data_IF_657526466190
#
_entry.id   IF_657526466190
#
_cell.length_a   1.000
_cell.length_b   1.000
_cell.length_c   1.000
_cell.angle_alpha   90.00
_cell.angle_beta   90.00
_cell.angle_gamma   90.00
#
_symmetry.space_group_name_H-M   'P 1'
#
loop_
_entity.id
_entity.type
_entity.pdbx_description
1 polymer ?
#
# COMPACT_ATOMS: atom_id res chain seq x y z
N UNK A 1 -1.72 -10.96 -10.53
CA UNK A 1 -0.96 -12.90 -10.46
C UNK A 1 0.39 -12.17 -9.67
N UNK A 2 0.53 -13.82 -8.64
CA UNK A 2 1.63 -13.88 -8.06
C UNK A 2 2.78 -13.97 -8.75
N UNK A 3 4.13 -13.73 -8.73
CA UNK A 3 4.92 -14.34 -9.45
C UNK A 3 6.23 -14.35 -8.55
N UNK A 4 6.79 -15.69 -8.39
CA UNK A 4 8.26 -15.81 -7.51
C UNK A 4 9.45 -16.12 -8.91
N UNK A 5 9.86 -15.29 -9.27
CA UNK A 5 11.53 -15.17 -10.01
C UNK A 5 12.92 -15.43 -9.37
N UNK A 6 13.31 -16.70 -9.21
CA UNK A 6 14.72 -16.49 -8.69
C UNK A 6 15.61 -16.55 -9.76
N UNK A 7 16.20 -15.12 -9.66
CA UNK A 7 17.43 -14.85 -10.59
C UNK A 7 18.38 -15.62 -10.23
N UNK A 8 18.89 -16.80 -10.28
CA UNK A 8 20.44 -17.43 -10.23
C UNK A 8 20.94 -17.10 -11.78
N UNK A 9 22.02 -17.03 -12.21
CA UNK A 9 22.71 -16.76 -13.00
C UNK A 9 23.11 -17.45 -14.05
N UNK A 10 22.35 -17.79 -14.46
CA UNK A 10 21.84 -18.47 -16.15
C UNK A 10 21.86 -17.94 -16.94
N UNK A 11 22.57 -18.42 -18.37
CA UNK A 11 21.85 -17.65 -19.72
C UNK A 11 20.67 -17.09 -19.94
N UNK A 12 19.68 -17.66 -19.25
CA UNK A 12 18.19 -17.45 -19.51
C UNK A 12 17.58 -17.37 -18.44
N UNK A 13 16.37 -15.52 -18.75
CA UNK A 13 15.56 -15.93 -17.12
C UNK A 13 14.37 -17.42 -17.33
N UNK A 14 14.24 -17.68 -16.04
CA UNK A 14 13.29 -18.40 -15.21
C UNK A 14 11.78 -17.75 -14.16
N UNK A 15 11.10 -17.89 -14.89
CA UNK A 15 9.64 -17.54 -14.13
C UNK A 15 9.14 -18.65 -13.43
N UNK A 16 9.11 -19.15 -12.63
CA UNK A 16 7.96 -20.18 -11.67
C UNK A 16 6.28 -20.20 -11.61
N UNK A 17 5.69 -20.77 -12.03
CA UNK A 17 4.69 -20.49 -12.15
C UNK A 17 3.66 -21.83 -10.99
N UNK A 18 3.01 -22.11 -10.20
CA UNK A 18 2.43 -22.56 -9.61
C UNK A 18 2.94 -24.09 -8.84
N UNK A 19 3.81 -24.16 -8.00
CA UNK A 19 4.54 -25.21 -7.76
C UNK A 19 6.11 -25.64 -7.06
N UNK A 20 6.98 -24.47 -7.31
CA UNK A 20 7.95 -23.87 -6.84
C UNK A 20 9.20 -24.61 -6.86
N UNK A 21 9.23 -25.59 -7.96
CA UNK A 21 9.92 -26.80 -8.06
C UNK A 21 11.00 -26.46 -9.38
N UNK A 22 11.91 -26.59 -8.93
CA UNK A 22 12.99 -26.45 -9.73
C UNK A 22 12.78 -27.75 -11.15
N UNK A 23 12.69 -26.94 -12.59
CA UNK A 23 12.87 -28.10 -14.02
C UNK A 23 14.23 -29.08 -13.84
N UNK A 24 14.09 -30.28 -13.86
CA UNK A 24 15.01 -31.47 -13.66
C UNK A 24 16.26 -31.24 -15.09
N UNK A 25 15.96 -30.21 -15.84
CA UNK A 25 17.17 -29.69 -16.44
C UNK A 25 18.06 -28.35 -15.83
N UNK A 26 17.60 -27.86 -14.75
CA UNK A 26 18.38 -27.05 -13.85
C UNK A 26 19.96 -27.27 -13.53
N UNK A 27 20.94 -26.38 -14.00
CA UNK A 27 22.12 -26.48 -13.38
C UNK A 27 22.46 -25.79 -12.16
N UNK A 28 22.18 -25.79 -10.60
CA UNK A 28 22.81 -24.91 -9.74
C UNK A 28 24.46 -25.01 -9.64
N UNK A 29 24.74 -24.03 -9.61
CA UNK A 29 26.34 -23.92 -9.88
C UNK A 29 26.36 -22.98 -8.42
N UNK A 30 27.43 -23.49 -7.16
CA UNK A 30 27.46 -23.10 -6.24
C UNK A 30 28.18 -21.64 -5.86
N UNK A 31 26.87 -20.56 -6.52
CA UNK A 31 27.31 -19.10 -6.46
C UNK A 31 25.81 -18.27 -5.58
N UNK A 32 25.99 -17.60 -4.78
CA UNK A 32 24.80 -16.54 -4.06
C UNK A 32 23.84 -15.75 -5.04
N UNK A 33 22.74 -16.73 -5.08
CA UNK A 33 21.70 -16.31 -5.66
C UNK A 33 20.98 -15.45 -5.23
N UNK A 34 19.73 -14.63 -6.33
CA UNK A 34 19.06 -13.42 -5.74
C UNK A 34 17.58 -13.97 -5.88
N UNK A 35 16.87 -13.77 -5.30
CA UNK A 35 15.51 -13.49 -4.78
C UNK A 35 14.93 -12.67 -5.49
N UNK A 36 13.82 -12.70 -6.78
CA UNK A 36 12.92 -11.24 -7.09
C UNK A 36 11.36 -11.91 -6.74
N UNK A 37 11.00 -11.46 -6.08
CA UNK A 37 9.57 -11.20 -5.54
C UNK A 37 8.81 -10.16 -6.86
N UNK A 38 8.14 -10.40 -7.56
CA UNK A 38 7.23 -9.78 -8.09
C UNK A 38 5.69 -9.57 -7.94
N UNK A 39 4.64 -9.02 -7.41
CA UNK A 39 3.69 -8.76 -7.36
C UNK A 39 2.81 -7.62 -7.90
N UNK A 40 2.07 -7.80 -8.74
CA UNK A 40 0.92 -6.34 -9.31
C UNK A 40 0.29 -5.58 -7.89
N UNK A 41 0.58 -4.24 -7.94
CA UNK A 41 0.58 -3.15 -7.03
C UNK A 41 1.60 -3.20 -5.83
N UNK A 42 2.38 -4.49 -6.12
CA UNK A 42 3.69 -4.12 -5.12
C UNK A 42 5.45 -3.61 -5.03
N UNK A 43 5.89 -2.96 -4.75
CA UNK A 43 7.13 -2.28 -5.30
C UNK A 43 7.92 -4.00 -5.53
N UNK A 44 9.11 -4.73 -6.16
CA UNK A 44 9.94 -5.43 -6.76
C UNK A 44 10.65 -5.54 -5.13
N UNK A 45 10.80 -6.88 -4.90
CA UNK A 45 11.58 -7.22 -3.72
C UNK A 45 12.90 -7.42 -4.20
N UNK A 46 14.29 -7.56 -4.18
CA UNK A 46 15.25 -8.11 -4.41
C UNK A 46 16.05 -8.46 -3.01
N UNK A 47 15.84 -9.51 -2.91
CA UNK A 47 16.94 -10.28 -1.38
C UNK A 47 18.55 -11.24 -2.05
N UNK A 48 19.72 -10.19 -1.96
CA UNK A 48 20.82 -10.25 -2.74
C UNK A 48 20.71 -11.93 -1.72
N UNK A 49 21.79 -12.57 -2.22
CA UNK A 49 22.45 -14.08 -1.86
C UNK A 49 21.55 -14.66 -0.23
N UNK A 50 20.15 -14.51 -0.85
CA UNK A 50 19.51 -15.11 0.90
C UNK A 50 19.44 -16.25 0.99
N UNK A 51 20.39 -17.06 0.07
CA UNK A 51 20.64 -18.65 0.59
C UNK A 51 21.44 -19.07 -0.33
N UNK A 52 22.39 -20.05 0.35
CA UNK A 52 23.73 -20.27 -0.22
C UNK A 52 23.30 -21.75 0.00
N UNK A 53 24.69 -22.72 -0.73
CA UNK A 53 25.00 -24.24 -0.79
C UNK A 53 23.69 -25.00 -1.08
N UNK A 54 23.11 -24.80 -2.61
CA UNK A 54 21.41 -25.72 -2.13
C UNK A 54 21.95 -26.94 -3.29
N UNK A 55 21.20 -28.19 -2.82
CA UNK A 55 21.17 -29.11 -3.17
C UNK A 55 20.07 -29.39 -3.86
N UNK A 56 20.15 -30.41 -5.15
CA UNK A 56 18.82 -30.50 -6.01
C UNK A 56 18.17 -31.52 -5.16
N UNK A 57 16.62 -30.94 -4.93
CA UNK A 57 15.82 -31.56 -3.86
C UNK A 57 15.36 -30.65 -2.60
N UNK A 58 16.14 -29.51 -1.89
CA UNK A 58 15.81 -28.83 -1.18
C UNK A 58 14.96 -28.14 -0.98
N UNK A 59 14.48 -28.03 0.14
CA UNK A 59 13.30 -27.18 0.21
C UNK A 59 13.49 -26.11 1.11
N UNK A 60 13.67 -25.10 0.57
CA UNK A 60 14.16 -23.86 1.19
C UNK A 60 12.49 -22.76 1.66
N UNK A 61 13.09 -22.67 3.10
CA UNK A 61 11.90 -21.89 3.96
C UNK A 61 12.40 -20.36 3.73
N UNK A 62 11.47 -19.33 3.05
CA UNK A 62 11.87 -18.21 3.15
C UNK A 62 11.41 -17.63 4.63
N UNK A 63 10.56 -18.18 5.28
CA UNK A 63 9.79 -17.43 6.15
C UNK A 63 9.08 -16.28 5.53
N UNK A 64 7.91 -15.87 6.51
CA UNK A 64 7.13 -14.73 5.90
C UNK A 64 7.59 -13.65 5.65
N UNK A 65 7.24 -13.39 4.36
CA UNK A 65 7.65 -12.72 3.31
C UNK A 65 6.90 -11.44 3.22
N UNK A 66 7.09 -10.08 3.95
CA UNK A 66 6.32 -8.64 4.27
C UNK A 66 6.15 -8.23 3.21
N UNK A 67 5.19 -7.68 2.09
CA UNK A 67 5.68 -6.75 1.01
C UNK A 67 4.54 -5.76 1.37
N UNK A 68 4.85 -4.25 1.49
CA UNK A 68 4.43 -2.67 1.74
C UNK A 68 3.45 -2.35 0.18
N UNK A 69 2.07 -2.09 0.27
CA UNK A 69 1.57 -1.85 -0.76
C UNK A 69 1.94 -0.44 -1.61
N UNK A 70 2.18 -0.33 -3.06
CA UNK A 70 3.15 0.89 -3.56
C UNK A 70 2.38 2.37 -3.14
N UNK A 71 1.21 1.98 -2.36
CA UNK A 71 0.69 2.77 -1.99
C UNK A 71 0.65 3.66 -0.79
N UNK A 72 1.18 2.38 -0.12
CA UNK A 72 1.75 2.60 1.85
C UNK A 72 2.41 3.97 1.84
N UNK A 73 3.44 4.02 0.59
CA UNK A 73 4.15 5.74 0.62
C UNK A 73 3.84 6.93 0.30
N UNK A 74 2.40 6.73 -0.18
CA UNK A 74 1.93 8.31 0.04
C UNK A 74 2.07 9.07 0.62
N UNK A 75 3.10 10.32 0.06
CA UNK A 75 3.59 11.25 1.13
C UNK A 75 2.85 12.26 1.38
N UNK A 76 1.62 11.89 2.29
CA UNK A 76 0.56 13.11 2.65
C UNK A 76 1.59 13.89 3.27
N UNK A 77 1.57 15.11 2.92
CA UNK A 77 1.94 16.55 3.51
C UNK A 77 1.20 16.96 4.52
N UNK A 78 1.54 17.60 5.60
CA UNK A 78 0.49 18.26 6.47
C UNK A 78 -0.49 18.54 6.39
N UNK A 79 -1.88 18.24 6.94
CA UNK A 79 -3.33 18.43 6.07
C UNK A 79 -3.32 19.94 6.88
N UNK A 80 -3.07 20.41 7.60
CA UNK A 80 -3.69 21.71 8.31
C UNK A 80 -2.34 22.71 7.22
N UNK A 81 -1.24 22.56 7.08
CA UNK A 81 -0.33 23.34 6.11
C UNK A 81 -1.18 23.45 4.49
N UNK A 82 -1.77 22.51 3.88
CA UNK A 82 -2.27 22.07 2.88
C UNK A 82 -3.46 23.73 2.82
N UNK A 83 -4.49 23.08 4.01
CA UNK A 83 -5.50 23.98 4.36
C UNK A 83 -5.12 25.21 4.18
N UNK A 84 -4.12 26.12 4.89
CA UNK A 84 -4.04 26.95 5.41
C UNK A 84 -3.27 28.10 4.33
N UNK A 85 -2.28 26.66 3.09
CA UNK A 85 -2.42 27.58 2.08
C UNK A 85 -3.66 27.57 1.09
N UNK A 86 -4.54 27.22 1.20
CA UNK A 86 -5.66 27.15 0.19
C UNK A 86 -6.51 28.22 1.03
N UNK A 87 -6.99 28.54 2.26
CA UNK A 87 -7.33 29.83 2.86
C UNK A 87 -6.29 30.81 2.32
N UNK A 88 -5.22 31.27 2.54
CA UNK A 88 -4.58 32.41 2.22
C UNK A 88 -4.97 32.39 0.43
N UNK A 89 -4.53 31.63 -0.40
CA UNK A 89 -5.09 31.91 -1.69
C UNK A 89 -6.41 32.07 -1.95
N UNK A 90 -7.26 31.79 -1.20
CA UNK A 90 -8.69 32.14 -1.44
C UNK A 90 -9.01 33.86 -0.90
N UNK A 91 -8.21 34.00 0.41
CA UNK A 91 -8.40 35.76 0.81
C UNK A 91 -7.65 36.63 0.30
N UNK A 92 -6.75 36.07 -0.87
CA UNK A 92 -5.31 37.18 -1.49
C UNK A 92 -5.39 36.98 -3.09
N UNK A 93 -6.32 35.95 -3.33
CA UNK A 93 -5.86 35.31 -5.15
C UNK A 93 -7.36 35.44 -5.50
N UNK A 94 -8.65 35.19 -4.50
CA UNK A 94 -9.98 34.82 -4.94
C UNK A 94 -10.12 33.54 -5.31
N UNK A 95 -9.16 32.78 -4.84
CA UNK A 95 -9.10 31.47 -5.28
C UNK A 95 -10.71 30.80 -4.91
N UNK A 96 -11.60 29.27 -5.58
CA UNK A 96 -12.42 29.24 -4.95
C UNK A 96 -12.25 28.32 -3.45
N UNK A 97 -13.12 28.16 -2.40
CA UNK A 97 -13.13 28.07 -1.35
C UNK A 97 -14.34 27.33 -0.94
N UNK A 98 -14.38 26.25 -0.52
CA UNK A 98 -15.42 24.72 -0.05
C UNK A 98 -15.27 24.91 1.68
N UNK A 99 -14.66 25.16 2.43
CA UNK A 99 -14.22 25.13 3.76
C UNK A 99 -14.86 25.95 4.57
N UNK A 100 -15.94 26.82 4.23
CA UNK A 100 -16.96 28.35 5.09
C UNK A 100 -17.41 27.88 6.06
N UNK A 101 -17.57 28.85 7.15
CA UNK A 101 -18.37 28.51 8.52
C UNK A 101 -19.65 27.95 8.37
N UNK A 102 -20.00 27.70 7.20
CA UNK A 102 -21.38 27.14 6.84
C UNK A 102 -20.78 25.19 6.89
N UNK A 103 -20.04 25.32 6.56
CA UNK A 103 -19.60 23.55 6.51
C UNK A 103 -18.88 23.42 8.15
N UNK A 104 -18.57 24.29 8.47
CA UNK A 104 -18.39 24.31 10.16
C UNK A 104 -19.55 23.48 10.61
N UNK A 105 -20.74 24.59 10.76
CA UNK A 105 -22.18 24.63 11.33
C UNK A 105 -22.56 23.11 11.22
N UNK A 106 -22.70 22.41 9.51
CA UNK A 106 -22.94 21.29 9.47
C UNK A 106 -21.97 20.01 10.28
N UNK A 107 -20.77 20.40 10.58
CA UNK A 107 -20.05 19.53 11.39
C UNK A 107 -20.62 19.44 12.83
N UNK A 108 -21.36 20.92 13.54
CA UNK A 108 -21.98 21.15 14.49
C UNK A 108 -23.12 20.30 14.97
N UNK A 109 -23.77 20.38 13.22
CA UNK A 109 -25.26 19.67 13.83
C UNK A 109 -25.43 18.26 13.63
N UNK A 110 -24.34 17.96 13.13
CA UNK A 110 -23.96 16.37 12.87
C UNK A 110 -23.58 15.38 13.99
N UNK A 111 -22.59 16.52 15.27
CA UNK A 111 -22.35 16.11 16.66
C UNK A 111 -23.23 16.17 17.74
N UNK A 112 -24.50 17.60 17.50
CA UNK A 112 -26.00 17.37 18.01
C UNK A 112 -26.60 16.45 17.92
N UNK A 113 -27.04 15.97 16.55
CA UNK A 113 -27.84 15.14 16.58
C UNK A 113 -27.15 13.16 16.79
N UNK A 114 -25.79 13.23 16.40
CA UNK A 114 -25.20 12.08 17.19
C UNK A 114 -25.51 11.75 18.33
N UNK A 115 -24.84 12.70 19.20
CA UNK A 115 -25.08 12.92 20.68
C UNK A 115 -26.40 12.48 21.05
N UNK A 116 -27.87 12.94 20.50
CA UNK A 116 -28.86 12.49 20.54
C UNK A 116 -29.11 11.06 20.39
N UNK A 117 -28.48 10.67 18.91
CA UNK A 117 -29.31 9.37 18.41
C UNK A 117 -28.26 8.19 19.61
N UNK A 118 -27.27 8.29 19.66
CA UNK A 118 -26.72 7.45 20.77
C UNK A 118 -27.77 7.47 21.90
N UNK A 119 -27.71 8.83 22.99
CA UNK A 119 -29.06 8.90 23.59
C UNK A 119 -30.48 7.96 23.34
N UNK A 120 -30.69 8.49 22.25
CA UNK A 120 -31.95 7.63 21.86
C UNK A 120 -31.95 6.48 21.11
N UNK A 121 -30.63 5.89 21.01
CA UNK A 121 -30.40 4.85 20.09
C UNK A 121 -31.50 4.14 19.14
N UNK A 122 -31.39 5.46 18.55
CA UNK A 122 -32.35 5.58 16.70
C UNK A 122 -31.29 6.29 16.12
N UNK A 123 -31.93 5.95 14.91
CA UNK A 123 -31.15 6.61 13.59
C UNK A 123 -31.94 8.22 13.47
N UNK A 124 -31.53 8.84 13.23
CA UNK A 124 -31.70 10.55 13.33
C UNK A 124 -31.90 11.25 11.72
N UNK A 125 -32.69 11.55 11.18
CA UNK A 125 -32.40 12.08 9.89
C UNK A 125 -31.90 14.22 10.33
N UNK A 126 -30.87 13.87 9.16
CA UNK A 126 -30.07 15.57 9.02
C UNK A 126 -31.13 16.48 8.55
N UNK A 127 -31.29 17.28 8.96
CA UNK A 127 -31.84 18.72 8.66
C UNK A 127 -31.10 19.60 7.60
N UNK A 128 -31.73 19.58 6.70
CA UNK A 128 -30.87 20.51 5.21
C UNK A 128 -30.27 22.02 6.05
N UNK A 129 -29.29 22.57 5.75
CA UNK A 129 -28.56 23.75 6.80
C UNK A 129 -28.87 24.81 5.41
N UNK A 130 -28.98 25.57 5.20
CA UNK A 130 -29.36 26.45 4.03
C UNK A 130 -28.51 27.12 3.59
#
# INVERSE_FOLDING_TARGET
MFSIIVNAVYKEYWSTGDGGIFPTNTWLIDSDWSLLVNKEGYPELVLPAAVSNVSPGDVIDLGDLVLEPVDANTNYDNAFKIQWEMFIKHVVLDEAWNYSLMEGAKGVQLAELGMQSWKERKWMDVPELG
#
